data_IF_560206356781
#
_entry.id   IF_560206356781
#
_cell.length_a   1.000
_cell.length_b   1.000
_cell.length_c   1.000
_cell.angle_alpha   90.00
_cell.angle_beta   90.00
_cell.angle_gamma   90.00
#
_symmetry.space_group_name_H-M   'P 1'
#
loop_
_entity.id
_entity.type
_entity.pdbx_description
1 polymer ?
#
# COMPACT_ATOMS: atom_id res chain seq x y z
N UNK A 1 -2.79 -44.49 6.31
CA UNK A 1 -3.74 -43.33 6.37
C UNK A 1 -2.59 -43.10 5.13
N UNK A 2 -3.88 -42.68 3.85
CA UNK A 2 -3.48 -41.73 3.12
C UNK A 2 -3.15 -40.61 2.67
N UNK A 3 -2.43 -39.73 3.39
CA UNK A 3 -2.20 -38.45 3.43
C UNK A 3 -1.82 -37.77 1.82
N UNK A 4 -2.71 -37.31 0.57
CA UNK A 4 -2.47 -37.08 -0.24
C UNK A 4 -1.89 -35.87 -0.13
N UNK A 5 -0.55 -36.05 -1.32
CA UNK A 5 0.38 -35.08 -1.36
C UNK A 5 0.22 -33.81 -2.12
N UNK A 6 -0.03 -32.91 -2.17
CA UNK A 6 -0.51 -31.55 -2.91
C UNK A 6 0.57 -30.88 -3.41
N UNK A 7 1.78 -31.03 -4.49
CA UNK A 7 2.80 -30.68 -4.38
C UNK A 7 3.64 -30.45 -3.40
N UNK A 8 3.96 -31.87 -3.06
CA UNK A 8 4.79 -32.47 -2.16
C UNK A 8 4.49 -31.69 -0.59
N UNK A 9 3.17 -31.31 -0.29
CA UNK A 9 2.86 -30.46 1.00
C UNK A 9 1.39 -31.45 1.06
N UNK A 10 1.27 -31.81 3.00
CA UNK A 10 -0.03 -32.31 3.09
C UNK A 10 -1.00 -31.07 2.90
N UNK A 11 -2.43 -31.64 3.06
CA UNK A 11 -3.75 -30.72 2.88
C UNK A 11 -3.63 -29.82 4.38
N UNK A 12 -3.27 -30.09 5.31
CA UNK A 12 -2.75 -29.10 6.20
C UNK A 12 -2.14 -28.13 6.64
N UNK A 13 -1.01 -28.37 5.61
CA UNK A 13 -0.18 -26.97 5.11
C UNK A 13 -0.84 -26.18 4.08
N UNK A 14 -1.63 -26.84 3.12
CA UNK A 14 -2.25 -25.67 2.26
C UNK A 14 -3.63 -24.83 3.34
N UNK A 15 -4.53 -25.71 3.86
CA UNK A 15 -4.89 -25.15 4.89
C UNK A 15 -4.66 -23.74 5.99
N UNK A 16 -3.01 -23.93 6.41
CA UNK A 16 -2.79 -23.06 7.22
C UNK A 16 -2.14 -21.71 6.21
N UNK A 17 -1.81 -21.75 5.33
CA UNK A 17 -1.23 -20.95 3.76
C UNK A 17 -2.45 -20.12 3.61
N UNK A 18 -3.69 -20.82 3.11
CA UNK A 18 -4.96 -20.41 2.67
C UNK A 18 -5.13 -19.57 4.03
N UNK A 19 -5.32 -19.83 5.58
CA UNK A 19 -5.31 -19.18 6.84
C UNK A 19 -4.92 -17.94 6.64
N UNK A 20 -3.66 -18.19 6.63
CA UNK A 20 -2.66 -17.17 7.07
C UNK A 20 -3.07 -16.08 5.69
N UNK A 21 -3.58 -16.39 4.21
CA UNK A 21 -3.33 -15.76 3.18
C UNK A 21 -5.03 -14.38 3.53
N UNK A 22 -5.84 -15.19 4.17
CA UNK A 22 -7.39 -15.04 4.32
C UNK A 22 -6.62 -14.14 5.68
N UNK A 23 -5.86 -14.24 6.59
CA UNK A 23 -5.85 -13.33 7.58
C UNK A 23 -5.27 -12.21 7.14
N UNK A 24 -4.22 -11.87 6.22
CA UNK A 24 -3.59 -10.97 6.13
C UNK A 24 -4.62 -10.10 4.56
N UNK A 25 -5.09 -10.54 4.17
CA UNK A 25 -6.66 -9.41 3.52
C UNK A 25 -7.20 -8.69 4.66
N UNK A 26 -7.66 -9.11 5.77
CA UNK A 26 -8.18 -9.01 7.20
C UNK A 26 -7.39 -7.90 8.20
N UNK A 27 -5.57 -8.05 7.93
CA UNK A 27 -4.78 -7.39 8.17
C UNK A 27 -4.64 -6.13 8.30
N UNK A 28 -4.63 -6.09 6.68
CA UNK A 28 -4.67 -4.97 5.58
C UNK A 28 -6.28 -4.13 5.90
N UNK A 29 -7.01 -4.58 5.81
CA UNK A 29 -8.64 -3.94 5.91
C UNK A 29 -8.45 -3.26 7.13
N UNK A 30 -7.77 -3.77 8.46
CA UNK A 30 -8.12 -3.13 9.59
C UNK A 30 -6.46 -2.49 9.80
N UNK A 31 -5.61 -2.62 8.85
CA UNK A 31 -4.61 -1.19 8.95
C UNK A 31 -4.74 -0.54 8.00
N UNK A 32 -5.95 -0.51 6.84
CA UNK A 32 -6.60 0.76 6.40
C UNK A 32 -7.53 1.62 7.52
N UNK A 33 -8.54 0.88 8.11
CA UNK A 33 -9.44 1.35 8.86
C UNK A 33 -8.77 1.51 10.06
N UNK A 34 -7.37 1.36 10.32
CA UNK A 34 -6.39 2.28 11.45
C UNK A 34 -6.21 3.69 11.07
N UNK A 35 -5.86 3.67 10.01
CA UNK A 35 -5.19 4.67 8.94
C UNK A 35 -6.52 5.77 9.07
N UNK A 36 -7.29 5.31 8.28
CA UNK A 36 -8.40 6.27 7.97
C UNK A 36 -9.13 7.25 9.15
N UNK A 37 -8.95 6.07 10.31
CA UNK A 37 -9.95 6.44 11.34
C UNK A 37 -8.77 6.96 13.02
N UNK A 38 -7.82 6.50 12.87
CA UNK A 38 -7.15 7.24 13.72
C UNK A 38 -6.31 8.37 13.05
N UNK A 39 -5.65 7.73 12.27
CA UNK A 39 -4.01 9.10 11.89
C UNK A 39 -5.17 10.38 11.61
N UNK A 40 -6.11 9.70 10.80
CA UNK A 40 -7.16 11.82 10.29
C UNK A 40 -7.31 11.99 11.10
N UNK A 41 -7.63 11.44 12.35
CA UNK A 41 -8.39 12.47 13.34
C UNK A 41 -7.32 13.13 14.48
N UNK A 42 -5.29 12.54 14.58
CA UNK A 42 -4.48 12.74 14.82
C UNK A 42 -4.12 14.18 14.57
N UNK A 43 -4.00 14.05 12.57
CA UNK A 43 -3.73 15.47 12.51
C UNK A 43 -4.77 16.70 12.40
N UNK A 44 -6.37 16.03 12.21
CA UNK A 44 -7.29 16.83 12.24
C UNK A 44 -6.82 18.64 13.76
N UNK A 45 -6.13 17.28 14.20
CA UNK A 45 -5.62 18.94 15.35
C UNK A 45 -4.10 19.40 15.06
N UNK A 46 -3.45 19.27 14.17
CA UNK A 46 -2.62 19.76 13.85
C UNK A 46 -3.00 20.82 12.30
N UNK A 47 -2.25 22.15 12.36
CA UNK A 47 -2.46 23.37 11.97
C UNK A 47 -2.33 23.20 10.10
N UNK A 48 -1.35 22.26 9.92
CA UNK A 48 -0.60 21.55 8.48
C UNK A 48 -1.49 20.53 7.67
N UNK A 49 -2.38 21.37 6.40
CA UNK A 49 -2.23 20.74 5.26
C UNK A 49 -1.78 19.56 5.17
N UNK A 50 -1.23 19.79 4.76
CA UNK A 50 0.09 18.92 4.12
C UNK A 50 0.45 17.39 4.56
N UNK A 51 0.32 16.93 5.74
CA UNK A 51 0.11 15.84 7.06
C UNK A 51 -1.20 15.28 6.67
N UNK A 52 -2.46 15.46 6.68
CA UNK A 52 -3.21 15.08 6.38
C UNK A 52 -3.19 14.45 5.32
N UNK A 53 -2.52 15.24 4.18
CA UNK A 53 -2.22 14.85 2.30
C UNK A 53 -1.98 13.76 2.43
N UNK A 54 -0.22 13.65 3.26
CA UNK A 54 0.24 12.63 2.82
C UNK A 54 -0.57 11.49 3.58
N UNK A 55 -0.91 11.62 4.35
CA UNK A 55 -1.18 10.39 5.29
C UNK A 55 -2.52 10.11 4.82
N UNK A 56 -3.45 10.68 3.77
CA UNK A 56 -4.40 9.99 3.18
C UNK A 56 -4.00 9.14 2.12
N UNK A 57 -2.73 9.97 1.35
CA UNK A 57 -2.13 9.19 0.24
C UNK A 57 -1.35 7.93 0.74
N UNK A 58 -0.60 7.49 2.02
CA UNK A 58 -0.01 6.91 2.38
C UNK A 58 -1.16 5.60 2.80
N UNK A 59 -2.38 5.55 3.23
CA UNK A 59 -3.32 4.75 3.83
C UNK A 59 -3.85 3.89 2.91
N UNK A 60 -3.61 4.17 1.57
CA UNK A 60 -4.00 2.60 0.40
C UNK A 60 -2.69 1.86 0.45
N UNK A 61 -1.19 2.86 -0.09
CA UNK A 61 -0.06 1.64 -0.20
C UNK A 61 0.24 1.24 1.12
N UNK A 62 0.11 1.64 1.73
CA UNK A 62 0.38 0.92 3.31
C UNK A 62 -0.51 -0.42 3.33
N UNK A 63 -1.72 0.23 3.58
CA UNK A 63 -2.67 -1.85 3.35
C UNK A 63 -2.48 -2.65 2.30
N UNK A 64 -1.52 -2.18 1.23
CA UNK A 64 -1.31 -2.90 0.35
C UNK A 64 -0.06 -3.68 0.49
N UNK A 65 0.84 -2.79 1.08
CA UNK A 65 2.21 -3.50 1.23
C UNK A 65 2.40 -4.66 2.31
N UNK A 66 1.15 -4.33 3.14
CA UNK A 66 0.81 -5.44 4.23
C UNK A 66 0.14 -6.50 3.85
N UNK A 67 -0.53 -6.42 2.67
CA UNK A 67 -1.29 -7.57 1.82
C UNK A 67 0.17 -8.06 1.26
N UNK A 68 0.86 -7.43 0.49
CA UNK A 68 1.81 -8.17 0.02
C UNK A 68 2.87 -8.95 0.78
N UNK A 69 3.15 -8.53 2.30
CA UNK A 69 4.03 -9.24 2.78
C UNK A 69 3.45 -10.69 3.03
N UNK A 70 2.27 -10.61 3.99
CA UNK A 70 1.45 -11.52 3.69
C UNK A 70 1.28 -12.53 3.06
N UNK A 71 0.99 -11.77 1.73
CA UNK A 71 1.17 -13.17 0.70
C UNK A 71 1.96 -13.59 0.47
N UNK A 72 3.28 -13.19 0.65
CA UNK A 72 5.06 -13.82 0.58
C UNK A 72 5.16 -14.37 1.75
N UNK A 73 4.75 -14.13 3.12
CA UNK A 73 4.51 -14.78 4.16
C UNK A 73 4.01 -16.57 3.99
N UNK A 74 2.71 -16.02 3.51
CA UNK A 74 2.00 -17.39 3.60
C UNK A 74 2.54 -18.39 2.38
N UNK A 75 3.09 -17.68 1.46
CA UNK A 75 3.65 -19.05 0.62
C UNK A 75 4.85 -19.18 0.82
N UNK A 76 5.75 -18.95 2.08
CA UNK A 76 6.61 -19.58 2.05
C UNK A 76 6.60 -20.48 3.24
N UNK A 77 5.32 -21.05 3.87
CA UNK A 77 4.75 -22.40 4.54
C UNK A 77 4.30 -23.22 3.73
N UNK A 78 4.71 -23.11 2.26
CA UNK A 78 4.55 -24.03 1.30
C UNK A 78 5.74 -24.96 0.82
N UNK A 79 5.72 -25.99 0.79
CA UNK A 79 7.21 -26.51 0.01
C UNK A 79 6.68 -26.61 -1.45
N UNK A 80 7.59 -25.45 -2.32
CA UNK A 80 7.12 -25.54 -3.57
C UNK A 80 7.71 -25.98 -4.23
N UNK A 81 8.01 -26.13 -5.63
CA UNK A 81 9.13 -27.28 -6.70
C UNK A 81 9.65 -25.80 -7.22
N UNK A 82 10.85 -26.18 -7.48
CA UNK A 82 11.75 -24.99 -7.76
C UNK A 82 11.00 -24.06 -9.21
N UNK A 83 10.46 -24.62 -9.86
CA UNK A 83 9.62 -24.32 -11.12
C UNK A 83 9.09 -22.97 -10.25
N UNK A 84 8.30 -23.26 -9.39
CA UNK A 84 6.56 -22.50 -8.69
C UNK A 84 7.57 -21.39 -7.79
N UNK A 85 8.54 -21.87 -6.88
CA UNK A 85 9.08 -20.68 -6.25
C UNK A 85 10.24 -20.15 -6.87
N UNK A 86 11.28 -19.90 -8.20
CA UNK A 86 11.67 -19.14 -8.37
C UNK A 86 11.66 -17.72 -8.50
N UNK A 87 10.19 -17.33 -8.60
CA UNK A 87 9.22 -16.28 -8.97
C UNK A 87 8.95 -15.19 -7.89
N UNK A 88 8.15 -16.08 -6.65
CA UNK A 88 7.44 -15.12 -5.69
C UNK A 88 7.83 -13.87 -4.96
N UNK A 89 9.51 -13.73 -5.19
CA UNK A 89 10.45 -12.77 -4.53
C UNK A 89 10.62 -12.08 -5.79
N UNK A 90 10.60 -11.75 -6.76
CA UNK A 90 10.63 -11.28 -7.94
C UNK A 90 9.38 -10.46 -8.14
N UNK A 91 8.25 -11.23 -8.00
CA UNK A 91 6.87 -10.70 -8.20
C UNK A 91 6.30 -9.62 -6.98
N UNK A 92 7.11 -10.14 -5.80
CA UNK A 92 6.94 -9.28 -4.70
C UNK A 92 7.69 -7.79 -4.38
N UNK A 93 8.88 -7.97 -5.27
CA UNK A 93 9.54 -6.77 -6.04
C UNK A 93 8.64 -6.07 -6.55
N UNK A 94 8.46 -6.58 -7.62
CA UNK A 94 7.96 -5.76 -8.71
C UNK A 94 6.50 -5.07 -8.13
N UNK A 95 5.64 -6.21 -7.44
CA UNK A 95 4.99 -5.47 -7.13
C UNK A 95 4.85 -4.23 -5.65
N UNK A 96 5.82 -4.54 -4.83
CA UNK A 96 6.48 -3.99 -4.54
C UNK A 96 6.61 -2.57 -5.21
N UNK A 97 7.35 -2.18 -5.89
CA UNK A 97 7.88 -0.78 -6.40
C UNK A 97 6.57 -0.28 -7.24
N UNK A 98 5.73 -0.93 -7.71
CA UNK A 98 4.67 -0.70 -8.69
C UNK A 98 4.05 0.49 -7.47
N UNK A 99 3.45 -0.27 -6.50
CA UNK A 99 2.80 0.45 -5.22
C UNK A 99 3.87 1.50 -4.82
N UNK A 100 5.07 1.21 -4.70
CA UNK A 100 5.86 3.05 -4.35
C UNK A 100 6.04 3.90 -5.63
N UNK A 101 5.64 3.33 -6.92
CA UNK A 101 5.97 4.09 -8.08
C UNK A 101 4.46 4.82 -8.32
N UNK A 102 3.28 4.16 -7.83
CA UNK A 102 1.78 4.61 -7.36
C UNK A 102 2.02 5.74 -6.57
N UNK A 103 2.81 5.59 -5.45
CA UNK A 103 2.50 6.19 -4.22
C UNK A 103 3.04 7.39 -4.44
N UNK A 104 4.31 7.71 -5.23
CA UNK A 104 4.94 8.71 -5.94
C UNK A 104 4.34 9.67 -6.52
N UNK A 105 3.64 9.05 -7.62
CA UNK A 105 2.52 9.60 -8.25
C UNK A 105 1.60 10.47 -7.83
N UNK A 106 1.16 9.85 -7.09
CA UNK A 106 -0.52 9.97 -6.34
C UNK A 106 0.48 11.26 -5.42
N UNK A 107 1.58 11.19 -4.76
CA UNK A 107 1.81 11.98 -3.80
C UNK A 107 2.00 13.63 -4.41
N UNK A 108 2.76 13.64 -6.17
CA UNK A 108 3.41 14.30 -6.69
C UNK A 108 1.75 15.42 -7.03
N UNK A 109 1.19 14.56 -7.42
CA UNK A 109 -0.28 15.01 -7.74
C UNK A 109 -1.34 16.27 -6.97
N UNK A 110 -0.77 15.87 -5.39
CA UNK A 110 -1.28 16.24 -4.07
C UNK A 110 -0.57 17.79 -4.31
N UNK A 111 1.08 17.77 -4.18
CA UNK A 111 1.72 18.44 -3.75
C UNK A 111 1.39 19.46 -5.16
N UNK A 112 1.21 19.46 -6.18
CA UNK A 112 0.75 20.04 -7.52
C UNK A 112 -0.40 20.72 -7.45
N UNK A 113 -1.41 19.83 -7.24
CA UNK A 113 -2.74 20.64 -6.96
C UNK A 113 -2.82 21.65 -5.58
N UNK A 114 -2.72 21.75 -4.41
CA UNK A 114 -2.20 21.65 -2.79
C UNK A 114 -1.60 23.41 -3.31
N UNK A 115 -0.13 23.09 -3.69
CA UNK A 115 0.91 24.10 -3.44
C UNK A 115 1.21 24.55 -4.84
N UNK A 116 1.88 23.86 -5.93
CA UNK A 116 2.24 24.74 -6.99
C UNK A 116 1.15 25.22 -7.72
N UNK A 117 -0.50 24.89 -7.84
CA UNK A 117 -1.40 25.48 -8.33
C UNK A 117 -1.54 26.93 -7.96
N UNK A 118 -1.92 26.99 -6.41
CA UNK A 118 -2.15 27.95 -5.69
C UNK A 118 -0.91 29.40 -5.98
N UNK A 119 0.50 28.86 -5.85
CA UNK A 119 1.33 29.63 -5.88
C UNK A 119 1.64 30.20 -7.41
N UNK A 120 1.32 29.96 -8.36
CA UNK A 120 1.10 30.20 -10.24
C UNK A 120 -0.30 31.17 -10.12
N UNK A 121 -1.17 30.79 -9.18
CA UNK A 121 -2.63 31.90 -9.76
C UNK A 121 -2.20 32.95 -9.05
N UNK A 122 -1.70 32.89 -7.67
CA UNK A 122 -1.11 33.93 -6.76
C UNK A 122 -0.23 34.89 -7.61
N UNK A 123 1.19 34.62 -8.05
CA UNK A 123 1.63 35.10 -9.25
C UNK A 123 1.28 35.79 -10.19
N UNK A 124 0.29 34.90 -10.97
CA UNK A 124 -0.41 35.63 -12.22
C UNK A 124 -1.05 36.75 -11.51
N UNK A 125 -2.03 36.81 -10.65
CA UNK A 125 -2.68 38.30 -10.41
C UNK A 125 -1.95 39.15 -9.58
N UNK A 126 -1.05 39.22 -8.98
CA UNK A 126 0.20 40.18 -8.68
C UNK A 126 0.78 40.90 -10.10
N UNK A 127 0.72 39.79 -11.21
CA UNK A 127 1.76 40.50 -12.21
C UNK A 127 0.50 41.32 -13.02
N UNK A 128 -1.09 40.92 -13.12
CA UNK A 128 -1.77 41.63 -13.76
C UNK A 128 -2.46 43.37 -13.02
N UNK A 129 -2.34 42.93 -11.27
CA UNK A 129 -2.42 44.18 -11.00
C UNK A 129 -1.28 45.29 -11.11
N UNK A 130 -0.45 45.08 -11.30
CA UNK A 130 1.37 45.83 -11.68
C UNK A 130 0.87 46.73 -12.50
N UNK A 131 0.28 46.11 -13.88
CA UNK A 131 -0.21 46.60 -15.17
C UNK A 131 -1.84 47.41 -15.12
N UNK A 132 -2.24 47.48 -14.35
CA UNK A 132 -3.73 48.34 -14.36
C UNK A 132 -3.33 49.43 -13.24
#
# INVERSE_FOLDING_TARGET
MFNPLILNNPISRWLIAISLFILTFIAGKVVYWVLSRWVKRLTQKTETKLDDIIIDMLEEPFAFAVVLVGARYSLSWLTLPDSIAAWPDDAFQFLLAITIAWFAVRLYDALQQNYLVPLTQGAQSDFYTQFV
#
